data_IF_322363589337
#
_entry.id   IF_322363589337
#
_cell.length_a   1.000
_cell.length_b   1.000
_cell.length_c   1.000
_cell.angle_alpha   90.00
_cell.angle_beta   90.00
_cell.angle_gamma   90.00
#
_symmetry.space_group_name_H-M   'P 1'
#
loop_
_entity.id
_entity.type
_entity.pdbx_description
1 polymer ?
#
# COMPACT_ATOMS: atom_id res chain seq x y z
N UNK A 1 -5.46 10.67 9.58
CA UNK A 1 -5.65 9.40 10.13
C UNK A 1 -7.52 9.54 10.02
N UNK A 2 -7.84 9.73 11.45
CA UNK A 2 -9.31 9.51 11.69
C UNK A 2 -10.18 10.49 10.74
N UNK A 3 -9.71 11.88 10.77
CA UNK A 3 -10.31 13.40 9.82
C UNK A 3 -10.38 12.97 8.19
N UNK A 4 -9.50 12.46 7.96
CA UNK A 4 -9.48 12.42 6.69
C UNK A 4 -10.63 10.87 5.95
N UNK A 5 -10.68 9.61 6.77
CA UNK A 5 -11.74 8.31 6.94
C UNK A 5 -12.76 9.00 6.71
N UNK A 6 -12.56 10.09 8.13
CA UNK A 6 -14.35 10.74 8.23
C UNK A 6 -14.66 11.84 7.05
N UNK A 7 -13.86 12.48 6.67
CA UNK A 7 -14.35 13.08 5.46
C UNK A 7 -14.87 12.41 4.29
N UNK A 8 -14.40 11.24 3.79
CA UNK A 8 -14.57 10.37 3.00
C UNK A 8 -15.52 9.47 3.59
N UNK A 9 -15.86 8.87 4.55
CA UNK A 9 -17.47 8.50 5.43
C UNK A 9 -18.32 9.29 5.18
N UNK A 10 -18.39 10.58 5.86
CA UNK A 10 -19.05 11.66 5.84
C UNK A 10 -19.63 12.17 4.26
N UNK A 11 -18.96 12.11 3.12
CA UNK A 11 -19.22 12.18 1.84
C UNK A 11 -19.85 10.76 1.26
N UNK A 12 -19.45 9.52 1.62
CA UNK A 12 -20.34 8.42 1.74
C UNK A 12 -21.91 8.03 2.16
N UNK A 13 -21.38 8.89 3.59
CA UNK A 13 -23.14 9.10 4.33
C UNK A 13 -23.67 9.82 4.07
N UNK A 14 -23.41 11.04 3.71
CA UNK A 14 -24.51 11.48 2.70
C UNK A 14 -24.85 11.16 1.05
N UNK A 15 -25.82 9.94 1.28
CA UNK A 15 -26.39 9.64 0.25
C UNK A 15 -25.98 9.47 -1.07
N UNK A 16 -25.51 7.88 -1.24
CA UNK A 16 -25.65 6.78 -2.04
C UNK A 16 -26.24 5.65 -1.79
N UNK A 17 -27.75 6.59 -1.74
CA UNK A 17 -29.20 6.12 -2.41
C UNK A 17 -29.56 6.45 -3.71
N UNK A 18 -28.60 5.69 -4.61
CA UNK A 18 -28.79 5.26 -5.67
C UNK A 18 -30.10 4.62 -6.38
N UNK A 19 -31.10 5.65 -6.07
CA UNK A 19 -32.35 5.38 -6.32
C UNK A 19 -32.26 4.77 -7.81
N UNK A 20 -32.27 3.62 -8.42
CA UNK A 20 -32.22 3.50 -9.74
C UNK A 20 -33.99 3.89 -10.52
N UNK A 21 -33.55 4.94 -10.87
CA UNK A 21 -34.87 5.78 -11.51
C UNK A 21 -34.73 5.12 -13.28
N UNK A 22 -35.34 4.04 -13.91
CA UNK A 22 -35.61 3.77 -14.75
C UNK A 22 -35.78 4.65 -15.88
N UNK A 23 -35.03 5.49 -16.41
CA UNK A 23 -35.27 6.85 -17.51
C UNK A 23 -35.45 5.88 -18.33
N UNK A 24 -36.63 6.15 -19.13
CA UNK A 24 -36.71 5.64 -20.56
C UNK A 24 -35.72 6.46 -21.45
N UNK A 25 -35.48 5.81 -22.25
CA UNK A 25 -34.58 6.16 -23.12
C UNK A 25 -35.36 7.23 -24.34
N UNK A 26 -35.50 8.52 -24.28
CA UNK A 26 -35.31 9.87 -24.99
C UNK A 26 -34.48 10.62 -24.78
N UNK A 27 -34.02 10.91 -26.11
CA UNK A 27 -33.03 12.11 -26.81
C UNK A 27 -33.53 13.03 -26.25
N UNK A 28 -33.44 13.73 -24.84
CA UNK A 28 -33.77 15.02 -24.98
C UNK A 28 -32.91 15.90 -25.23
N UNK A 29 -33.04 16.18 -26.82
CA UNK A 29 -32.92 17.25 -28.10
C UNK A 29 -33.81 18.40 -27.65
N UNK A 30 -33.09 19.43 -27.08
CA UNK A 30 -33.77 20.69 -27.63
C UNK A 30 -33.62 21.67 -25.72
N UNK A 31 -33.47 21.44 -25.17
CA UNK A 31 -33.21 22.10 -23.67
C UNK A 31 -31.76 22.56 -23.41
N UNK A 32 -31.88 23.71 -22.69
CA UNK A 32 -29.98 24.52 -22.77
C UNK A 32 -29.69 23.60 -21.83
N UNK A 33 -28.24 23.36 -22.70
CA UNK A 33 -27.16 22.11 -22.04
C UNK A 33 -26.59 22.07 -20.99
N UNK A 34 -27.04 21.65 -19.76
CA UNK A 34 -25.98 22.27 -18.40
C UNK A 34 -24.91 21.05 -18.86
N UNK A 35 -23.90 22.88 -17.92
CA UNK A 35 -22.24 22.36 -18.16
C UNK A 35 -21.47 20.79 -18.39
N UNK A 36 -20.83 20.42 -18.41
CA UNK A 36 -20.44 19.26 -18.79
C UNK A 36 -19.86 18.68 -17.99
N UNK A 37 -19.88 17.87 -16.06
CA UNK A 37 -19.70 18.00 -15.80
C UNK A 37 -18.65 16.41 -15.54
N UNK A 38 -17.34 16.31 -15.15
CA UNK A 38 -16.66 15.22 -15.47
C UNK A 38 -16.91 14.05 -14.47
N UNK A 39 -16.84 12.98 -14.90
CA UNK A 39 -17.28 11.75 -13.72
C UNK A 39 -15.85 11.87 -12.28
N UNK A 40 -15.04 12.35 -12.43
CA UNK A 40 -14.05 12.45 -11.10
C UNK A 40 -14.66 13.17 -10.49
N UNK A 41 -15.19 14.24 -10.76
CA UNK A 41 -15.90 15.46 -10.23
C UNK A 41 -17.42 15.01 -9.61
N UNK A 42 -18.26 14.20 -10.58
CA UNK A 42 -19.52 13.65 -10.38
C UNK A 42 -18.92 12.36 -8.94
N UNK A 43 -18.25 12.05 -8.61
CA UNK A 43 -18.10 10.97 -8.28
C UNK A 43 -17.40 11.31 -6.69
N UNK A 44 -16.32 12.39 -6.97
CA UNK A 44 -15.81 12.60 -5.73
C UNK A 44 -14.31 12.91 -5.56
N UNK A 45 -13.73 11.91 -6.72
CA UNK A 45 -12.40 11.68 -7.02
C UNK A 45 -11.50 12.37 -7.70
N UNK A 46 -10.26 12.50 -6.97
CA UNK A 46 -9.57 13.34 -7.78
C UNK A 46 -8.69 12.63 -8.98
N UNK A 47 -8.85 11.29 -8.85
CA UNK A 47 -8.37 10.52 -9.91
C UNK A 47 -9.42 10.53 -11.19
N UNK A 48 -8.63 9.81 -12.39
CA UNK A 48 -9.09 10.59 -13.80
C UNK A 48 -10.11 8.72 -14.09
N UNK A 49 -11.28 8.87 -13.50
CA UNK A 49 -12.06 8.17 -14.06
C UNK A 49 -12.47 7.50 -15.30
N UNK A 50 -12.74 8.98 -16.24
CA UNK A 50 -12.75 9.12 -17.63
C UNK A 50 -11.62 8.09 -18.26
N UNK A 51 -10.39 7.99 -17.90
CA UNK A 51 -9.22 7.88 -18.14
C UNK A 51 -8.67 6.33 -17.95
N UNK A 52 -9.54 5.87 -16.65
CA UNK A 52 -9.40 4.34 -16.39
C UNK A 52 -10.07 3.75 -17.22
N UNK A 53 -11.70 4.89 -17.23
CA UNK A 53 -12.54 3.46 -18.30
C UNK A 53 -12.27 3.59 -19.60
N UNK A 54 -11.32 4.14 -20.44
CA UNK A 54 -10.97 3.85 -21.57
C UNK A 54 -9.93 3.36 -21.52
N UNK A 55 -8.78 2.80 -20.66
CA UNK A 55 -7.93 2.01 -20.69
C UNK A 55 -8.47 0.33 -20.34
N UNK A 56 -9.11 0.29 -19.22
CA UNK A 56 -10.43 -0.81 -19.19
C UNK A 56 -10.53 -1.75 -20.47
N UNK A 57 -11.33 -0.47 -21.27
CA UNK A 57 -11.66 -0.94 -22.63
C UNK A 57 -10.92 -1.81 -23.40
N UNK A 58 -9.97 -0.60 -23.71
CA UNK A 58 -8.33 -0.91 -24.57
C UNK A 58 -7.51 -2.09 -24.16
N UNK A 59 -8.01 -2.52 -22.73
CA UNK A 59 -7.04 -3.69 -22.28
C UNK A 59 -7.61 -5.28 -22.84
N UNK A 60 -8.84 -4.87 -22.84
CA UNK A 60 -9.85 -6.12 -23.29
C UNK A 60 -9.98 -7.44 -22.50
N UNK A 61 -9.89 -6.78 -21.05
CA UNK A 61 -10.23 -7.65 -20.03
C UNK A 61 -11.52 -8.49 -19.82
N UNK A 62 -12.19 -8.11 -20.47
CA UNK A 62 -13.69 -8.11 -20.90
C UNK A 62 -14.73 -7.54 -21.93
N UNK A 63 -15.79 -8.64 -22.66
CA UNK A 63 -16.42 -7.94 -24.02
C UNK A 63 -16.96 -6.67 -23.20
N UNK A 64 -17.81 -6.57 -21.95
CA UNK A 64 -18.44 -5.40 -21.49
C UNK A 64 -17.78 -5.20 -20.05
N UNK A 65 -17.48 -3.74 -20.00
CA UNK A 65 -16.91 -3.09 -18.93
C UNK A 65 -18.15 -2.38 -18.28
N UNK A 66 -18.85 -2.70 -17.48
CA UNK A 66 -19.59 -1.83 -15.95
C UNK A 66 -19.34 -0.63 -16.27
N UNK A 67 -20.43 0.30 -15.96
CA UNK A 67 -20.96 1.55 -16.00
C UNK A 67 -19.73 1.94 -14.69
N UNK A 68 -19.78 1.39 -13.52
CA UNK A 68 -19.01 1.69 -11.87
C UNK A 68 -17.63 1.08 -12.19
N UNK A 69 -17.32 0.37 -12.98
CA UNK A 69 -15.85 -0.57 -12.44
C UNK A 69 -14.93 0.57 -12.91
N UNK A 70 -14.80 2.10 -13.76
CA UNK A 70 -13.69 2.65 -13.47
C UNK A 70 -13.67 3.50 -12.43
N UNK A 71 -15.20 3.78 -11.96
CA UNK A 71 -14.89 4.18 -10.82
C UNK A 71 -14.39 3.72 -8.99
N UNK A 72 -14.76 2.87 -9.16
CA UNK A 72 -14.61 1.82 -8.22
C UNK A 72 -12.82 1.36 -8.18
N UNK A 73 -12.19 1.46 -9.64
CA UNK A 73 -10.59 0.78 -9.39
C UNK A 73 -9.94 2.49 -9.42
N UNK A 74 -10.88 3.68 -10.21
CA UNK A 74 -10.18 4.86 -9.43
C UNK A 74 -10.24 5.07 -7.83
N UNK A 75 -11.34 4.85 -7.36
CA UNK A 75 -11.24 5.19 -6.20
C UNK A 75 -10.18 4.33 -4.93
N UNK A 76 -9.88 2.91 -5.48
CA UNK A 76 -9.07 2.05 -4.82
C UNK A 76 -7.40 2.86 -5.40
N UNK A 77 -7.23 3.06 -6.31
CA UNK A 77 -5.76 3.92 -6.95
C UNK A 77 -5.60 4.94 -6.25
N UNK A 78 -6.80 5.14 -5.99
CA UNK A 78 -6.74 7.06 -4.86
C UNK A 78 -6.42 6.82 -3.65
N UNK A 79 -7.21 5.83 -2.87
CA UNK A 79 -6.57 5.22 -1.78
C UNK A 79 -5.57 4.92 -1.75
N UNK A 80 -5.32 3.85 -2.55
CA UNK A 80 -3.52 3.81 -2.48
C UNK A 80 -2.42 4.30 -2.19
N UNK A 81 -2.51 5.65 -3.22
CA UNK A 81 -1.95 6.65 -3.53
C UNK A 81 -1.58 7.53 -2.29
N UNK A 82 -3.16 7.75 -2.06
CA UNK A 82 -2.99 8.96 -0.75
C UNK A 82 -2.04 8.02 0.63
N UNK A 83 -2.01 6.91 0.89
CA UNK A 83 -1.46 5.89 1.71
C UNK A 83 -0.13 6.21 1.31
N UNK A 84 0.13 6.09 0.19
CA UNK A 84 1.74 6.12 0.32
C UNK A 84 2.40 7.63 0.16
N UNK A 85 1.54 8.61 -0.25
CA UNK A 85 1.92 10.11 0.22
C UNK A 85 1.81 10.60 1.51
N UNK A 86 0.80 9.76 2.38
CA UNK A 86 1.06 10.55 4.12
C UNK A 86 1.59 9.94 4.94
N UNK A 87 2.32 8.29 4.17
CA UNK A 87 3.49 8.22 5.05
C UNK A 87 4.66 9.10 4.44
N UNK A 88 4.70 9.12 3.14
CA UNK A 88 6.30 10.19 2.31
C UNK A 88 6.02 11.72 3.28
N UNK A 89 4.78 12.09 3.29
CA UNK A 89 4.72 13.25 3.51
C UNK A 89 5.62 13.36 5.43
N UNK A 90 5.35 12.03 5.85
CA UNK A 90 5.55 12.27 7.89
C UNK A 90 6.84 12.49 7.76
N UNK A 91 7.65 10.71 6.55
CA UNK A 91 8.73 11.25 6.62
C UNK A 91 9.75 12.11 6.19
N UNK A 92 8.98 13.39 5.14
CA UNK A 92 9.82 14.54 4.83
C UNK A 92 9.76 15.44 6.14
N UNK A 93 8.50 15.41 6.67
CA UNK A 93 8.61 16.26 7.70
C UNK A 93 9.31 15.55 8.89
N UNK A 94 9.96 14.81 9.36
CA UNK A 94 11.17 14.12 10.15
C UNK A 94 12.37 14.32 9.52
N UNK A 95 12.52 14.62 8.53
CA UNK A 95 13.88 14.63 7.67
C UNK A 95 13.45 16.63 7.61
N UNK A 96 12.87 17.18 8.44
CA UNK A 96 12.68 18.67 8.35
C UNK A 96 12.84 19.67 6.98
N UNK A 97 11.98 18.52 6.42
CA UNK A 97 11.43 18.85 4.46
C UNK A 97 10.39 19.52 4.36
N UNK A 98 9.79 20.64 4.15
CA UNK A 98 8.78 20.48 3.24
C UNK A 98 7.89 20.31 2.04
N UNK A 99 8.97 19.57 1.21
CA UNK A 99 8.73 19.38 -0.03
C UNK A 99 9.07 17.56 0.13
N UNK A 100 8.36 17.18 -0.55
CA UNK A 100 8.36 15.69 -0.51
C UNK A 100 9.30 15.34 -2.13
N UNK A 101 10.56 14.38 -1.64
CA UNK A 101 11.69 14.00 -2.58
C UNK A 101 11.41 12.81 -2.59
N UNK A 102 11.75 12.31 -4.14
CA UNK A 102 11.58 10.81 -4.65
C UNK A 102 11.67 9.86 -3.24
N UNK A 103 13.37 10.48 -2.45
CA UNK A 103 13.73 9.94 -1.12
C UNK A 103 12.48 9.67 -0.26
N UNK A 104 11.48 10.43 -0.12
CA UNK A 104 10.58 10.34 0.75
C UNK A 104 9.47 9.52 0.29
N UNK A 105 9.07 9.01 -0.93
CA UNK A 105 7.92 8.14 -1.34
C UNK A 105 8.70 6.86 -1.42
N UNK A 106 9.79 6.82 -1.31
CA UNK A 106 10.34 5.66 -1.39
C UNK A 106 10.80 5.32 0.02
N UNK A 107 10.84 5.92 1.20
CA UNK A 107 11.04 5.66 2.68
C UNK A 107 9.21 5.69 2.94
N UNK A 108 8.29 6.03 2.42
CA UNK A 108 7.86 5.68 2.79
C UNK A 108 6.52 4.00 2.50
N UNK A 109 6.79 3.80 0.69
CA UNK A 109 6.81 2.14 0.76
C UNK A 109 7.75 1.62 1.73
N UNK A 110 9.11 1.93 2.27
CA UNK A 110 9.79 1.43 3.05
C UNK A 110 9.70 1.75 4.36
N UNK A 111 8.10 2.24 4.67
CA UNK A 111 8.56 2.36 6.20
C UNK A 111 8.55 1.23 7.25
N UNK A 112 8.35 0.27 6.90
CA UNK A 112 8.02 -1.61 7.42
C UNK A 112 9.40 -1.65 7.10
N UNK A 113 10.53 -1.29 6.15
CA UNK A 113 11.56 -1.43 5.96
C UNK A 113 12.52 -0.39 6.82
N UNK A 114 12.08 1.05 7.16
CA UNK A 114 12.83 1.75 7.90
C UNK A 114 12.62 1.29 9.47
N UNK A 115 11.38 0.71 9.98
CA UNK A 115 11.46 0.16 11.39
C UNK A 115 12.32 -1.20 11.32
N UNK A 116 12.52 -2.13 10.63
CA UNK A 116 13.39 -3.00 10.40
C UNK A 116 14.62 -2.84 10.48
N UNK A 117 15.20 -1.31 9.58
CA UNK A 117 16.60 -1.04 9.53
C UNK A 117 16.59 -0.27 10.78
N UNK A 118 15.82 0.48 11.58
CA UNK A 118 16.15 0.57 13.21
C UNK A 118 15.96 -0.36 13.43
N UNK A 119 15.12 -1.40 13.84
CA UNK A 119 15.36 -2.49 14.71
C UNK A 119 16.85 -3.60 14.92
N UNK A 120 17.53 -3.15 13.69
CA UNK A 120 18.89 -3.78 13.28
C UNK A 120 19.81 -2.59 13.20
N UNK A 121 19.56 -1.80 14.13
CA UNK A 121 20.52 -0.33 14.40
C UNK A 121 21.37 0.42 13.64
N UNK A 122 20.17 0.31 12.00
CA UNK A 122 21.00 1.08 10.89
C UNK A 122 19.88 2.22 10.39
N UNK A 123 20.94 2.96 10.54
CA UNK A 123 20.53 4.45 10.26
C UNK A 123 20.40 4.59 8.51
N UNK A 124 20.37 3.54 7.39
CA UNK A 124 20.43 2.91 6.09
C UNK A 124 19.45 1.91 6.28
N UNK A 125 18.89 1.73 5.23
CA UNK A 125 17.93 0.57 4.46
C UNK A 125 18.51 0.29 3.53
N UNK A 126 19.13 -1.21 3.68
CA UNK A 126 19.30 -1.99 2.79
C UNK A 126 18.36 -2.89 1.91
N UNK A 127 18.60 -3.97 0.68
CA UNK A 127 17.78 -4.93 0.75
C UNK A 127 17.31 -6.21 1.48
N UNK A 128 18.28 -6.12 2.55
CA UNK A 128 17.93 -7.12 3.30
C UNK A 128 16.36 -6.48 4.57
N UNK A 129 16.61 -5.33 4.49
CA UNK A 129 15.42 -4.60 6.02
C UNK A 129 14.11 -4.66 4.88
N UNK A 130 14.00 -4.63 3.45
CA UNK A 130 12.88 -4.19 2.49
C UNK A 130 12.43 -6.06 2.42
N UNK A 131 13.06 -7.17 2.95
CA UNK A 131 13.09 -8.30 2.45
C UNK A 131 12.59 -8.69 3.91
N UNK A 132 13.03 -8.13 5.38
CA UNK A 132 12.37 -8.49 6.22
C UNK A 132 10.72 -8.32 6.11
N UNK A 133 10.39 -6.47 6.34
CA UNK A 133 9.81 -6.14 5.96
C UNK A 133 8.16 -6.65 5.38
N UNK A 134 8.82 -7.58 3.95
CA UNK A 134 7.75 -7.81 2.61
C UNK A 134 7.56 -9.35 3.59
N UNK A 135 8.43 -9.86 3.87
CA UNK A 135 8.02 -11.34 4.55
C UNK A 135 7.81 -11.09 5.55
N UNK A 136 7.63 -10.32 6.59
CA UNK A 136 7.04 -10.48 8.27
C UNK A 136 5.40 -10.21 8.38
N UNK A 137 5.51 -8.94 6.73
CA UNK A 137 3.69 -8.92 6.79
C UNK A 137 3.09 -9.66 6.08
N UNK A 138 1.94 -10.22 6.22
CA UNK A 138 1.07 -11.05 5.98
C UNK A 138 0.25 -10.90 4.65
N UNK A 139 -0.01 -9.81 4.06
CA UNK A 139 -0.61 -8.97 3.35
C UNK A 139 0.83 -8.76 1.99
N UNK A 140 1.70 -8.18 1.86
CA UNK A 140 3.12 -7.91 1.28
C UNK A 140 3.33 -8.91 1.12
N UNK A 141 3.60 -10.26 1.78
CA UNK A 141 4.22 -11.47 1.61
C UNK A 141 3.24 -12.10 0.69
N UNK A 142 2.11 -12.24 0.67
CA UNK A 142 0.73 -12.72 -0.24
C UNK A 142 1.39 -12.03 -1.47
N UNK A 143 1.69 -10.73 -1.28
CA UNK A 143 1.07 -9.53 -2.87
C UNK A 143 2.34 -10.09 -3.83
N UNK A 144 3.37 -10.25 -2.81
CA UNK A 144 5.21 -10.17 -3.47
C UNK A 144 5.43 -11.72 -3.44
N UNK A 145 4.77 -12.89 -3.26
CA UNK A 145 5.46 -13.61 -3.08
C UNK A 145 6.39 -14.28 -4.64
N UNK A 146 5.79 -13.75 -5.82
CA UNK A 146 6.64 -13.82 -6.74
C UNK A 146 7.24 -12.81 -7.14
N UNK A 147 7.88 -11.62 -6.83
CA UNK A 147 9.05 -10.93 -6.88
C UNK A 147 9.78 -11.07 -6.01
N UNK A 148 11.49 -11.71 -6.98
CA UNK A 148 13.18 -11.68 -6.31
C UNK A 148 12.77 -10.34 -5.79
N UNK A 149 13.24 -9.95 -4.26
CA UNK A 149 13.81 -9.02 -3.82
C UNK A 149 15.86 -9.46 -4.08
N UNK A 150 16.86 -8.41 -5.01
CA UNK A 150 17.76 -8.46 -5.41
C UNK A 150 18.59 -8.18 -3.86
N UNK A 151 19.33 -9.13 -3.32
CA UNK A 151 20.49 -8.70 -2.32
C UNK A 151 19.67 -8.71 -1.03
N UNK A 152 18.32 -8.90 -1.11
CA UNK A 152 17.48 -9.17 0.78
C UNK A 152 18.02 -10.41 1.06
N UNK A 153 18.43 -11.76 1.09
CA UNK A 153 19.05 -13.00 1.48
C UNK A 153 16.94 -13.68 1.87
N UNK A 154 17.37 -14.79 2.78
CA UNK A 154 15.92 -15.29 3.65
C UNK A 154 15.54 -15.09 4.63
N UNK A 155 14.29 -14.80 5.24
CA UNK A 155 13.93 -15.01 6.39
C UNK A 155 14.70 -15.87 7.46
N UNK A 156 15.42 -15.41 8.80
CA UNK A 156 15.57 -16.45 9.59
C UNK A 156 14.92 -17.77 10.01
N UNK A 157 15.05 -18.62 9.66
CA UNK A 157 13.84 -20.04 10.38
C UNK A 157 15.03 -21.02 9.98
N UNK A 158 14.73 -22.01 10.64
CA UNK A 158 15.89 -23.03 11.72
C UNK A 158 14.29 -24.41 11.54
N UNK A 159 14.33 -25.43 10.97
CA UNK A 159 13.40 -26.18 11.39
C UNK A 159 13.65 -27.21 12.62
N UNK A 160 12.65 -27.44 13.46
CA UNK A 160 12.76 -27.74 14.72
C UNK A 160 13.46 -29.12 14.84
N UNK A 161 13.72 -29.87 13.71
CA UNK A 161 14.38 -31.30 13.51
C UNK A 161 16.18 -31.05 13.47
N UNK A 162 16.36 -29.84 13.55
CA UNK A 162 17.93 -29.41 13.01
C UNK A 162 18.27 -28.80 14.57
N UNK A 163 17.36 -28.17 15.48
CA UNK A 163 17.48 -28.09 16.91
C UNK A 163 18.20 -28.94 17.78
N UNK A 164 19.14 -28.55 18.27
CA UNK A 164 19.78 -29.20 19.18
C UNK A 164 18.80 -30.06 20.13
N UNK A 165 18.76 -31.13 20.09
CA UNK A 165 17.93 -32.22 21.23
C UNK A 165 18.82 -31.64 22.79
N UNK A 166 17.87 -31.51 23.43
CA UNK A 166 17.51 -30.98 25.02
C UNK A 166 18.57 -31.37 26.04
N UNK A 167 19.72 -32.81 25.37
CA UNK A 167 20.98 -33.18 26.09
C UNK A 167 22.21 -32.07 25.46
N UNK A 168 22.51 -31.57 24.26
CA UNK A 168 23.75 -31.07 23.89
C UNK A 168 23.37 -29.28 24.61
N UNK A 169 22.10 -28.60 25.28
CA UNK A 169 22.53 -27.22 25.15
C UNK A 169 23.07 -26.64 26.20
N UNK A 170 23.31 -28.15 27.28
CA UNK A 170 24.28 -28.05 28.58
C UNK A 170 25.30 -27.72 28.80
N UNK A 171 26.26 -28.37 27.57
CA UNK A 171 27.53 -28.72 27.44
C UNK A 171 28.29 -27.02 26.40
N UNK A 172 27.30 -26.87 25.82
CA UNK A 172 28.23 -25.62 24.79
C UNK A 172 28.28 -24.04 25.70
N UNK A 173 27.40 -24.43 27.07
CA UNK A 173 27.54 -23.09 28.02
C UNK A 173 28.86 -23.49 28.97
N UNK A 174 29.21 -24.23 29.07
CA UNK A 174 30.76 -24.29 29.78
C UNK A 174 31.76 -23.89 29.33
N UNK A 175 31.99 -23.80 28.02
CA UNK A 175 33.21 -23.10 27.14
C UNK A 175 33.12 -21.61 27.09
N UNK A 176 32.23 -20.59 27.09
CA UNK A 176 32.66 -19.04 27.58
C UNK A 176 32.79 -18.75 29.08
N UNK A 177 33.18 -19.39 29.68
CA UNK A 177 33.59 -19.05 31.46
C UNK A 177 35.06 -19.02 31.46
N UNK A 178 35.63 -18.14 30.80
CA UNK A 178 37.59 -18.08 30.81
C UNK A 178 37.56 -17.52 32.09
N UNK A 179 38.57 -18.13 32.98
CA UNK A 179 38.92 -17.58 34.65
C UNK A 179 39.44 -16.25 34.64
N UNK A 180 39.15 -15.10 35.23
CA UNK A 180 40.09 -14.19 35.58
C UNK A 180 41.38 -14.47 36.60
N UNK A 181 42.64 -13.93 35.65
CA UNK A 181 43.58 -13.97 36.46
C UNK A 181 43.79 -13.34 37.60
N UNK A 182 44.73 -14.00 38.39
CA UNK A 182 44.66 -13.49 39.75
C UNK A 182 45.74 -11.94 39.89
#
# INVERSE_FOLDING_TARGET
MLSFLLSICVFSSSRVSMEAKKGAGGRKAGGPKKKPVSRSVKAGLQFPVGRLGRYLKKGRYAQRVGTGAPVYLAAVLEYLAAEVLELAGNAARDNKKNRIIPRHVLLAVLELAGNAARDNKKNRIIPRHVLLAVRNDEELGKLLAGVTIAHGGVLPNINPVLLPKKAAAKEAAKVTKSPKKA
#
